data_IF_833420265252
#
_entry.id   IF_833420265252
#
_cell.length_a   1.000
_cell.length_b   1.000
_cell.length_c   1.000
_cell.angle_alpha   90.00
_cell.angle_beta   90.00
_cell.angle_gamma   90.00
#
_symmetry.space_group_name_H-M   'P 1'
#
loop_
_entity.id
_entity.type
_entity.pdbx_description
1 polymer ?
#
# COMPACT_ATOMS: atom_id res chain seq x y z
N UNK A 1 18.08 -12.57 -1.78
CA UNK A 1 18.05 -11.85 -2.97
C UNK A 1 16.42 -11.79 -3.15
N UNK A 2 15.83 -10.24 -3.38
CA UNK A 2 14.76 -10.41 -3.73
C UNK A 2 13.91 -10.35 -5.46
N UNK A 3 13.35 -11.22 -5.33
CA UNK A 3 12.59 -10.58 -6.88
C UNK A 3 12.19 -9.93 -7.24
N UNK A 4 12.33 -9.17 -7.70
CA UNK A 4 11.76 -7.88 -8.64
C UNK A 4 10.62 -7.82 -9.78
N UNK A 5 9.20 -7.58 -9.08
CA UNK A 5 8.46 -7.92 -10.37
C UNK A 5 8.22 -6.13 -10.50
N UNK A 6 7.77 -6.37 -12.10
CA UNK A 6 7.21 -4.67 -12.35
C UNK A 6 5.72 -5.36 -13.60
N UNK A 7 5.10 -4.05 -12.44
CA UNK A 7 3.33 -4.41 -13.21
C UNK A 7 2.70 -3.21 -13.77
N UNK A 8 3.29 -3.42 -15.06
CA UNK A 8 2.95 -1.86 -15.78
C UNK A 8 3.65 -0.81 -15.30
N UNK A 9 3.51 0.12 -15.51
CA UNK A 9 4.11 1.61 -14.98
C UNK A 9 3.78 1.94 -13.40
N UNK A 10 3.00 0.95 -13.15
CA UNK A 10 1.18 1.69 -12.46
C UNK A 10 2.30 1.20 -10.71
N UNK A 11 2.44 -0.40 -10.82
CA UNK A 11 3.30 -0.87 -9.33
C UNK A 11 4.78 -1.48 -9.87
N UNK A 12 5.13 -1.07 -8.74
CA UNK A 12 6.62 -1.82 -8.39
C UNK A 12 6.29 -3.34 -7.23
N UNK A 13 6.49 -4.47 -7.84
CA UNK A 13 6.33 -5.57 -6.28
C UNK A 13 7.90 -5.98 -6.29
N UNK A 14 8.17 -5.54 -4.82
CA UNK A 14 9.53 -6.47 -4.16
C UNK A 14 8.93 -7.46 -3.34
N UNK A 15 10.08 -8.53 -2.97
CA UNK A 15 9.79 -9.33 -1.88
C UNK A 15 11.45 -9.84 -0.90
N UNK A 16 11.12 -9.34 0.40
CA UNK A 16 12.21 -9.34 1.16
C UNK A 16 12.08 -10.50 2.26
N UNK A 17 13.32 -11.38 2.69
CA UNK A 17 13.44 -12.16 3.20
C UNK A 17 13.26 -11.52 5.16
N UNK A 18 12.29 -12.05 6.04
CA UNK A 18 12.32 -11.48 7.10
C UNK A 18 12.93 -12.71 7.86
N UNK A 19 13.64 -12.36 9.18
CA UNK A 19 14.05 -13.08 10.01
C UNK A 19 12.99 -14.44 10.62
N UNK A 20 12.14 -13.57 10.79
CA UNK A 20 11.05 -15.12 10.96
C UNK A 20 11.31 -16.27 10.03
N UNK A 21 11.37 -15.90 8.62
CA UNK A 21 11.46 -16.83 7.80
C UNK A 21 10.67 -17.10 7.27
N UNK A 22 9.12 -15.80 7.00
CA UNK A 22 8.39 -15.34 6.01
C UNK A 22 9.20 -14.60 5.29
N UNK A 23 8.39 -14.23 3.94
CA UNK A 23 8.52 -13.40 3.25
C UNK A 23 7.66 -11.95 3.12
N UNK A 24 7.82 -11.06 3.13
CA UNK A 24 7.40 -9.77 3.09
C UNK A 24 7.45 -9.53 1.62
N UNK A 25 6.16 -9.19 0.94
CA UNK A 25 5.76 -8.51 -0.65
C UNK A 25 5.50 -7.55 -0.35
N UNK A 26 6.15 -6.12 -0.88
CA UNK A 26 5.96 -4.48 -0.69
C UNK A 26 5.68 -4.39 -2.62
N UNK A 27 4.59 -3.53 -2.34
CA UNK A 27 3.78 -2.89 -3.62
C UNK A 27 3.75 -1.70 -3.03
N UNK A 28 4.64 -1.09 -4.22
CA UNK A 28 4.86 0.10 -4.11
C UNK A 28 3.94 0.72 -5.56
N UNK A 29 2.83 1.75 -4.77
CA UNK A 29 2.02 2.40 -6.38
C UNK A 29 2.24 3.29 -6.50
N UNK A 30 2.19 3.47 -8.11
CA UNK A 30 2.70 5.21 -8.98
C UNK A 30 1.65 5.69 -9.94
N UNK A 31 0.91 6.98 -8.62
CA UNK A 31 -0.24 7.11 -8.96
C UNK A 31 -0.64 7.67 -10.70
N UNK A 32 0.52 8.46 -11.11
CA UNK A 32 0.89 8.50 -12.47
C UNK A 32 -0.21 8.14 -13.45
N UNK A 33 0.12 6.58 -13.03
CA UNK A 33 -0.83 5.65 -14.71
C UNK A 33 -1.91 4.96 -13.82
N UNK A 34 -2.57 5.56 -12.62
CA UNK A 34 -3.92 5.84 -12.49
C UNK A 34 -5.14 6.50 -12.53
N UNK A 35 -5.06 7.06 -14.20
CA UNK A 35 -5.39 8.32 -14.23
C UNK A 35 -7.04 8.68 -15.13
N UNK A 36 -7.26 7.49 -15.64
CA UNK A 36 -8.75 7.43 -16.68
C UNK A 36 -10.18 7.03 -15.42
N UNK A 37 -11.31 7.31 -15.85
CA UNK A 37 -12.02 6.69 -14.85
C UNK A 37 -11.92 5.08 -14.01
N UNK A 38 -13.15 4.87 -12.94
CA UNK A 38 -12.87 4.34 -12.24
C UNK A 38 -12.85 2.68 -12.96
N UNK A 39 -13.03 2.12 -14.21
CA UNK A 39 -13.21 0.83 -14.96
C UNK A 39 -11.86 0.49 -14.90
N UNK A 40 -10.96 1.40 -15.59
CA UNK A 40 -9.66 1.52 -15.53
C UNK A 40 -8.78 1.36 -14.38
N UNK A 41 -9.08 2.18 -13.38
CA UNK A 41 -8.37 2.48 -12.12
C UNK A 41 -8.89 0.77 -11.67
N UNK A 42 -10.17 -0.10 -11.75
CA UNK A 42 -10.29 -1.11 -11.40
C UNK A 42 -9.07 -2.44 -12.29
N UNK A 43 -9.39 -2.15 -13.45
CA UNK A 43 -8.27 -2.59 -14.44
C UNK A 43 -6.97 -2.76 -14.11
N UNK A 44 -6.47 -2.12 -13.60
CA UNK A 44 -5.29 -1.62 -13.07
C UNK A 44 -5.05 -2.13 -12.13
N UNK A 45 -5.59 -2.23 -11.01
CA UNK A 45 -5.56 -3.36 -9.32
C UNK A 45 -5.95 -4.53 -9.74
N UNK A 46 -6.20 -5.19 -11.14
CA UNK A 46 -6.54 -6.83 -11.07
C UNK A 46 -5.30 -7.37 -10.72
N UNK A 47 -4.18 -7.14 -11.92
CA UNK A 47 -3.16 -7.60 -11.49
C UNK A 47 -2.39 -7.62 -10.36
N UNK A 48 -2.26 -6.30 -9.42
CA UNK A 48 -1.32 -6.34 -8.20
C UNK A 48 -2.63 -7.21 -7.49
N UNK A 49 -3.63 -7.35 -7.93
CA UNK A 49 -4.89 -8.65 -6.35
C UNK A 49 -4.59 -10.45 -6.95
N UNK A 50 -4.06 -10.49 -8.03
CA UNK A 50 -3.54 -11.53 -8.44
C UNK A 50 -2.03 -11.71 -7.51
N UNK A 51 -1.37 -10.77 -7.53
CA UNK A 51 0.02 -11.36 -7.20
C UNK A 51 -0.26 -11.59 -5.22
N UNK A 52 -0.86 -10.51 -4.86
CA UNK A 52 -1.32 -10.19 -3.27
C UNK A 52 -1.89 -11.56 -3.02
N UNK A 53 -2.79 -12.05 -3.79
CA UNK A 53 -3.62 -13.02 -3.17
C UNK A 53 -2.80 -14.51 -3.32
N UNK A 54 -1.98 -14.48 -4.69
CA UNK A 54 -1.18 -15.96 -4.72
C UNK A 54 0.36 -15.82 -3.24
N UNK A 55 0.11 -15.04 -2.81
CA UNK A 55 1.44 -14.40 -1.64
C UNK A 55 0.75 -14.82 -0.53
N UNK A 56 1.32 -15.82 0.20
CA UNK A 56 0.87 -16.29 1.62
C UNK A 56 1.31 -15.45 3.02
N UNK A 57 2.83 -14.72 2.63
CA UNK A 57 3.08 -13.94 3.81
C UNK A 57 2.39 -12.54 3.95
N UNK A 58 3.19 -11.44 5.05
CA UNK A 58 2.99 -10.64 5.05
C UNK A 58 3.24 -9.40 3.85
N UNK A 59 1.97 -8.49 3.89
CA UNK A 59 2.07 -7.82 2.31
C UNK A 59 1.88 -6.09 2.53
N UNK A 60 2.56 -5.59 2.42
CA UNK A 60 2.65 -4.21 2.45
C UNK A 60 2.20 -3.34 1.37
N UNK A 61 1.65 -2.50 1.10
CA UNK A 61 0.78 -1.72 -0.29
C UNK A 61 0.66 -0.70 -0.03
N UNK A 62 1.98 0.15 -0.64
CA UNK A 62 1.89 2.07 -0.24
C UNK A 62 2.40 2.62 -1.25
N UNK A 63 1.51 4.04 -1.16
CA UNK A 63 1.97 4.88 -2.63
C UNK A 63 0.89 5.94 -2.76
N UNK A 64 0.90 6.82 -3.92
CA UNK A 64 -0.35 7.20 -4.50
C UNK A 64 -0.80 6.48 -5.50
N UNK A 65 -2.36 6.78 -4.62
CA UNK A 65 -3.51 6.14 -5.61
C UNK A 65 -4.48 6.74 -6.67
N UNK A 66 -4.25 8.37 -6.02
CA UNK A 66 -4.76 8.78 -7.06
C UNK A 66 -6.60 8.86 -6.64
N UNK A 67 -7.04 8.80 -5.72
CA UNK A 67 -7.90 8.07 -4.75
C UNK A 67 -8.87 9.59 -4.75
N UNK A 68 -9.25 10.55 -5.56
CA UNK A 68 -9.69 12.07 -5.59
C UNK A 68 -11.12 11.80 -5.49
N UNK A 69 -11.97 10.53 -6.44
CA UNK A 69 -12.99 10.63 -6.23
C UNK A 69 -13.43 9.60 -5.70
N UNK A 70 -14.79 9.82 -5.06
CA UNK A 70 -15.87 8.51 -4.36
C UNK A 70 -15.55 7.14 -5.13
N UNK A 71 -16.19 7.29 -6.44
CA UNK A 71 -15.97 6.13 -7.12
C UNK A 71 -14.48 5.40 -7.01
N UNK A 72 -13.33 6.09 -7.17
CA UNK A 72 -12.13 5.38 -7.00
C UNK A 72 -11.73 5.22 -5.29
N UNK A 73 -12.04 5.79 -4.32
CA UNK A 73 -11.72 5.15 -3.17
C UNK A 73 -12.72 4.29 -2.70
N UNK A 74 -13.99 4.35 -3.36
CA UNK A 74 -14.73 2.95 -3.33
C UNK A 74 -14.25 1.42 -3.48
N UNK A 75 -13.68 2.40 -4.76
CA UNK A 75 -13.13 0.63 -5.37
C UNK A 75 -11.45 0.26 -5.16
N UNK A 76 -10.88 1.26 -4.14
CA UNK A 76 -9.85 1.24 -3.71
C UNK A 76 -9.63 0.09 -2.28
N UNK A 77 -10.74 0.26 -1.60
CA UNK A 77 -11.25 -0.27 -0.23
C UNK A 77 -12.31 -1.53 -0.45
N UNK A 78 -13.08 -1.76 -1.81
CA UNK A 78 -13.16 -2.83 -2.27
C UNK A 78 -12.14 -4.08 -2.48
N UNK A 79 -11.06 -3.37 -3.17
CA UNK A 79 -9.81 -4.13 -3.60
C UNK A 79 -9.47 -4.60 -1.84
N UNK A 80 -9.34 -3.37 -1.29
CA UNK A 80 -8.30 -4.16 0.07
C UNK A 80 -9.08 -5.18 0.95
N UNK A 81 -10.57 -4.92 1.09
CA UNK A 81 -11.59 -5.48 1.62
C UNK A 81 -11.21 -7.67 0.90
N UNK A 82 -11.23 -7.13 -0.70
CA UNK A 82 -10.87 -8.48 -1.13
C UNK A 82 -9.80 -9.07 -0.63
N UNK A 83 -8.60 -8.47 -1.12
CA UNK A 83 -7.21 -8.73 -0.13
C UNK A 83 -6.98 -9.22 0.88
N UNK A 84 -7.81 -8.93 1.79
CA UNK A 84 -7.40 -8.83 3.36
C UNK A 84 -6.72 -7.80 3.95
N UNK A 85 -6.82 -6.57 3.11
CA UNK A 85 -5.87 -5.91 3.79
C UNK A 85 -6.03 -4.55 4.58
N UNK A 86 -5.47 -4.45 5.62
CA UNK A 86 -5.89 -3.00 6.53
C UNK A 86 -5.43 -1.90 5.95
N UNK A 87 -5.94 -0.50 6.44
CA UNK A 87 -5.28 0.66 5.99
C UNK A 87 -5.09 1.01 7.49
N UNK A 88 -3.28 1.80 7.22
CA UNK A 88 -3.17 2.01 7.98
C UNK A 88 -3.45 3.84 8.58
N UNK A 89 -3.78 3.99 9.81
CA UNK A 89 -4.40 5.05 10.28
C UNK A 89 -3.28 5.88 11.15
N UNK A 90 -3.15 7.17 10.67
CA UNK A 90 -2.19 8.13 11.01
C UNK A 90 -2.52 9.12 11.99
N UNK A 91 -1.58 9.34 13.14
CA UNK A 91 -2.02 10.25 14.03
C UNK A 91 -1.57 11.61 13.40
N UNK A 92 -2.41 12.61 13.58
CA UNK A 92 -2.56 14.15 12.84
C UNK A 92 -2.40 13.63 11.38
N UNK A 93 -2.79 13.70 10.82
CA UNK A 93 -3.33 12.96 9.11
C UNK A 93 -2.57 13.88 8.50
N UNK A 94 -1.49 14.47 8.07
CA UNK A 94 -1.01 15.69 7.18
C UNK A 94 -0.99 15.06 6.02
N UNK A 95 -1.37 13.83 5.19
CA UNK A 95 -1.26 13.37 3.73
C UNK A 95 -1.71 14.45 2.61
N UNK A 96 -1.50 14.38 1.72
CA UNK A 96 -1.66 15.27 0.58
C UNK A 96 -3.33 14.85 0.51
N UNK A 97 -3.94 15.79 -0.07
CA UNK A 97 -5.63 15.52 -0.40
C UNK A 97 -5.56 16.30 -1.89
N UNK A 98 -6.49 15.79 -2.37
CA UNK A 98 -7.24 16.23 -3.48
C UNK A 98 -8.75 16.02 -3.14
N UNK A 99 -9.44 17.17 -3.76
CA UNK A 99 -10.89 17.19 -3.43
C UNK A 99 -11.62 16.95 -2.01
N UNK A 100 -10.87 16.80 -0.65
CA UNK A 100 -10.65 16.58 0.33
C UNK A 100 -10.47 15.36 1.01
N UNK A 101 -9.87 14.81 -0.33
CA UNK A 101 -9.22 13.08 0.25
C UNK A 101 -7.96 12.90 0.30
N UNK A 102 -7.45 12.11 0.82
CA UNK A 102 -6.11 12.15 0.70
C UNK A 102 -6.09 11.53 -0.88
N UNK A 103 -4.51 11.21 -1.00
CA UNK A 103 -4.04 10.12 -1.95
C UNK A 103 -2.99 9.50 -1.88
N UNK A 104 -2.38 9.67 -1.03
CA UNK A 104 -1.39 8.33 -0.38
C UNK A 104 -1.77 7.91 0.78
N UNK A 105 -1.92 5.97 0.49
CA UNK A 105 -2.36 5.46 1.55
C UNK A 105 -1.01 4.35 1.46
N UNK A 106 -1.29 3.47 2.83
CA UNK A 106 -0.38 2.23 3.07
C UNK A 106 -1.45 1.51 3.61
N UNK A 107 -1.77 0.33 3.23
CA UNK A 107 -2.26 -1.12 3.74
C UNK A 107 -1.37 -1.89 3.66
N UNK A 108 -1.77 -2.84 4.80
CA UNK A 108 -1.15 -4.19 5.01
C UNK A 108 -1.72 -5.32 5.58
N UNK A 109 -1.05 -6.65 5.67
CA UNK A 109 -1.87 -7.93 6.22
C UNK A 109 -0.89 -8.43 6.94
N UNK A 110 -1.19 -9.03 7.90
CA UNK A 110 -0.35 -9.82 8.65
C UNK A 110 1.16 -9.43 8.99
N UNK A 111 0.71 -8.32 9.83
CA UNK A 111 1.68 -7.48 10.45
C UNK A 111 1.24 -6.64 11.22
N UNK A 112 1.95 -6.08 12.29
CA UNK A 112 1.13 -5.19 13.29
C UNK A 112 1.77 -3.83 13.05
N UNK A 113 1.31 -2.87 13.34
CA UNK A 113 1.81 -1.67 13.28
C UNK A 113 2.48 -0.89 14.32
N UNK A 114 3.70 -0.93 14.72
CA UNK A 114 4.57 0.10 16.19
C UNK A 114 3.49 1.60 16.15
N UNK A 115 3.96 1.90 14.52
CA UNK A 115 3.85 3.40 14.65
C UNK A 115 3.26 4.36 13.32
N UNK A 116 2.78 5.46 13.17
CA UNK A 116 2.65 5.51 12.08
C UNK A 116 2.42 7.67 12.13
N UNK A 117 2.96 7.51 10.85
CA UNK A 117 3.45 9.45 11.12
C UNK A 117 3.41 9.93 10.12
N UNK A 118 2.83 11.50 9.53
CA UNK A 118 3.12 11.96 8.33
C UNK A 118 3.94 13.14 8.61
N UNK A 119 5.09 13.20 7.90
CA UNK A 119 5.99 14.23 7.83
C UNK A 119 5.55 15.37 7.52
N UNK A 120 4.99 16.88 7.71
CA UNK A 120 5.11 18.03 7.32
C UNK A 120 5.93 18.41 6.65
N UNK A 121 6.14 18.88 5.30
CA UNK A 121 7.73 19.39 4.44
C UNK A 121 6.85 20.18 3.59
N UNK A 122 7.92 21.26 2.95
CA UNK A 122 7.44 21.70 1.55
C UNK A 122 8.40 21.41 0.99
N UNK A 123 9.32 20.32 1.17
CA UNK A 123 10.17 20.01 -0.06
C UNK A 123 9.58 19.11 -1.45
N UNK A 124 8.29 18.68 -1.11
CA UNK A 124 7.79 17.81 -1.90
C UNK A 124 5.96 18.15 -1.98
N UNK A 125 5.56 18.13 -3.16
CA UNK A 125 4.22 17.82 -2.83
C UNK A 125 3.18 17.25 -2.13
N UNK A 126 3.58 16.13 -1.63
CA UNK A 126 2.94 14.76 -1.21
C UNK A 126 4.14 15.07 0.24
N UNK A 127 3.39 14.87 1.76
CA UNK A 127 4.18 14.73 2.84
C UNK A 127 4.49 13.35 2.93
N UNK A 128 5.73 13.25 3.35
CA UNK A 128 6.00 11.49 3.79
C UNK A 128 5.22 10.57 4.55
N UNK A 129 5.13 9.48 4.09
CA UNK A 129 4.39 8.54 5.57
C UNK A 129 5.39 7.83 5.86
N UNK A 130 5.48 8.00 7.07
CA UNK A 130 6.37 6.96 8.02
C UNK A 130 5.91 6.05 8.59
N UNK A 131 6.02 4.46 8.39
CA UNK A 131 5.26 3.78 9.17
C UNK A 131 6.16 2.42 9.65
N UNK A 132 6.06 2.46 10.76
CA UNK A 132 6.94 1.02 11.36
C UNK A 132 6.22 -0.14 11.58
N UNK A 133 6.42 -1.06 11.29
CA UNK A 133 5.84 -2.50 11.53
C UNK A 133 6.56 -3.68 12.13
N UNK A 134 5.78 -4.59 12.29
CA UNK A 134 6.75 -5.49 13.12
C UNK A 134 5.74 -6.96 12.50
N UNK A 135 6.55 -7.67 12.25
CA UNK A 135 5.82 -9.27 12.23
C UNK A 135 4.55 -9.87 13.43
N UNK A 136 3.77 -9.87 12.47
CA UNK A 136 2.17 -10.39 13.34
C UNK A 136 2.74 -11.54 14.25
N UNK A 137 3.35 -12.51 13.44
CA UNK A 137 3.30 -14.19 14.05
C UNK A 137 4.44 -13.70 14.88
N UNK A 138 4.74 -14.53 15.97
CA UNK A 138 5.72 -14.29 17.37
C UNK A 138 6.97 -15.19 16.52
N UNK A 139 7.84 -14.38 16.75
CA UNK A 139 9.11 -14.80 16.14
C UNK A 139 9.84 -15.74 17.23
N UNK A 140 10.68 -16.81 17.02
CA UNK A 140 11.14 -17.37 17.87
C UNK A 140 12.05 -16.67 18.90
N UNK A 141 11.69 -17.54 19.95
CA UNK A 141 12.67 -16.67 21.04
C UNK A 141 14.11 -16.71 20.34
N UNK A 142 14.54 -15.40 20.34
CA UNK A 142 16.46 -15.11 20.23
C UNK A 142 16.44 -14.42 21.25
#
# INVERSE_FOLDING_TARGET
>A
REPLLRLSKSALITVYPLYNGELLMVVNIHAVNFSLGVDVYSKQLGPIGEQIASHRGPVIMAGDFNAWSRKRINALYDFAGEMALREVSFTDDHRRKAFGRPLDFVFYRNLGVVEASVLVTSASDHNPLLVEFHPEKDSPVW
#
